data_IF_489825739849
#
_entry.id   IF_489825739849
#
_cell.length_a   1.000
_cell.length_b   1.000
_cell.length_c   1.000
_cell.angle_alpha   90.00
_cell.angle_beta   90.00
_cell.angle_gamma   90.00
#
_symmetry.space_group_name_H-M   'P 1'
#
loop_
_entity.id
_entity.type
_entity.pdbx_description
1 polymer ?
#
# COMPACT_ATOMS: atom_id res chain seq x y z
N UNK A 1 -10.70 51.25 6.45
CA UNK A 1 -9.78 49.80 6.73
C UNK A 1 -10.41 48.77 6.64
N UNK A 2 -10.49 48.08 5.54
CA UNK A 2 -10.95 46.37 5.66
C UNK A 2 -10.09 45.90 6.49
N UNK A 3 -10.05 45.85 7.74
CA UNK A 3 -9.61 44.75 8.77
C UNK A 3 -10.56 43.22 8.49
N UNK A 4 -10.68 42.62 7.07
CA UNK A 4 -11.42 41.32 6.84
C UNK A 4 -9.94 40.24 8.02
N UNK A 5 -10.60 40.11 9.25
CA UNK A 5 -9.93 38.42 9.68
C UNK A 5 -10.32 37.63 9.07
N UNK A 6 -9.46 36.85 8.02
CA UNK A 6 -9.17 35.68 7.80
C UNK A 6 -9.90 34.57 8.74
N UNK A 7 -10.71 34.11 8.69
CA UNK A 7 -11.18 32.82 9.55
C UNK A 7 -10.47 31.46 8.09
N UNK A 8 -10.49 30.82 9.48
CA UNK A 8 -10.41 29.29 8.96
C UNK A 8 -11.22 29.06 7.94
N UNK A 9 -11.17 28.30 6.93
CA UNK A 9 -12.23 28.10 5.79
C UNK A 9 -13.63 27.24 6.08
N UNK A 10 -14.45 27.13 5.98
CA UNK A 10 -15.71 26.24 6.12
C UNK A 10 -15.40 24.68 6.19
N UNK A 11 -15.17 24.30 7.69
CA UNK A 11 -15.06 23.38 7.88
C UNK A 11 -16.02 21.74 8.26
N UNK A 12 -17.20 22.42 7.67
CA UNK A 12 -18.35 21.15 7.94
C UNK A 12 -18.27 19.98 7.30
N UNK A 13 -17.71 19.92 6.15
CA UNK A 13 -17.11 19.02 5.16
C UNK A 13 -16.27 17.76 5.69
N UNK A 14 -15.35 18.98 6.46
CA UNK A 14 -14.10 17.84 6.59
C UNK A 14 -14.56 16.96 7.98
N UNK A 15 -15.51 18.06 8.87
CA UNK A 15 -16.35 16.98 9.87
C UNK A 15 -17.19 15.91 10.49
N UNK A 16 -18.10 16.03 9.05
CA UNK A 16 -18.41 14.97 8.50
C UNK A 16 -17.74 13.61 7.86
N UNK A 17 -16.67 14.02 6.82
CA UNK A 17 -15.89 13.40 6.54
C UNK A 17 -15.56 12.53 7.55
N UNK A 18 -14.92 13.10 9.11
CA UNK A 18 -14.02 12.36 9.78
C UNK A 18 -15.16 11.66 10.79
N UNK A 19 -16.29 12.19 10.73
CA UNK A 19 -17.88 11.48 11.39
C UNK A 19 -18.04 9.81 10.72
N UNK A 20 -17.73 10.37 9.29
CA UNK A 20 -17.51 8.69 8.66
C UNK A 20 -17.20 7.92 8.40
N UNK A 21 -15.62 8.30 8.95
CA UNK A 21 -14.67 7.67 9.11
C UNK A 21 -14.74 6.78 10.62
N UNK A 22 -15.28 7.39 11.80
CA UNK A 22 -15.09 6.93 12.94
C UNK A 22 -16.58 5.74 12.72
N UNK A 23 -17.43 6.05 12.18
CA UNK A 23 -18.66 5.23 12.27
C UNK A 23 -18.40 4.42 10.85
N UNK A 24 -17.44 4.57 10.31
CA UNK A 24 -16.81 2.74 10.01
C UNK A 24 -16.50 1.78 10.62
N UNK A 25 -15.40 2.52 11.19
CA UNK A 25 -14.40 2.25 12.38
C UNK A 25 -14.73 1.46 13.58
N UNK A 26 -15.92 2.14 14.13
CA UNK A 26 -16.60 1.48 15.01
C UNK A 26 -17.48 -0.31 14.53
N UNK A 27 -18.05 -0.14 13.32
CA UNK A 27 -19.32 -1.24 13.08
C UNK A 27 -17.72 -2.52 12.57
N UNK A 28 -16.68 -1.95 12.45
CA UNK A 28 -15.51 -2.96 11.74
C UNK A 28 -15.10 -3.63 13.15
N UNK A 29 -14.98 -2.29 14.29
CA UNK A 29 -14.75 -3.41 15.77
C UNK A 29 -15.56 -4.15 16.09
N UNK A 30 -16.68 -3.89 16.14
CA UNK A 30 -18.14 -4.50 16.87
C UNK A 30 -17.57 -5.80 16.33
N UNK A 31 -17.86 -6.21 14.55
CA UNK A 31 -17.33 -7.57 14.07
C UNK A 31 -16.54 -8.18 14.79
N UNK A 32 -14.95 -7.23 14.57
CA UNK A 32 -14.02 -7.98 15.25
C UNK A 32 -14.00 -8.93 16.63
N UNK A 33 -14.87 -7.57 17.76
CA UNK A 33 -15.00 -8.04 18.92
C UNK A 33 -16.39 -9.15 19.14
N UNK A 34 -17.09 -9.18 18.57
CA UNK A 34 -18.08 -10.85 18.41
C UNK A 34 -17.27 -11.42 17.52
N UNK A 35 -16.41 -11.67 16.97
CA UNK A 35 -15.53 -12.86 16.74
C UNK A 35 -14.91 -13.52 17.85
N UNK A 36 -13.95 -12.43 18.08
CA UNK A 36 -12.44 -12.60 19.19
C UNK A 36 -13.87 -13.26 20.27
N UNK A 37 -15.17 -12.89 20.94
CA UNK A 37 -15.62 -12.84 21.71
C UNK A 37 -16.26 -14.55 21.74
N UNK A 38 -16.41 -14.94 20.44
CA UNK A 38 -16.60 -16.29 20.61
C UNK A 38 -15.60 -17.55 20.31
N UNK A 39 -14.63 -16.55 19.91
CA UNK A 39 -13.19 -17.22 19.78
C UNK A 39 -13.11 -17.64 21.12
N UNK A 40 -12.89 -17.15 22.22
CA UNK A 40 -12.68 -16.94 23.57
C UNK A 40 -13.65 -17.91 24.37
N UNK A 41 -14.99 -18.23 24.04
CA UNK A 41 -15.79 -19.58 24.50
C UNK A 41 -15.67 -20.35 24.14
N UNK A 42 -14.36 -20.81 22.70
CA UNK A 42 -13.92 -21.93 22.47
C UNK A 42 -13.00 -22.54 22.77
N UNK A 43 -12.07 -21.65 23.79
CA UNK A 43 -10.76 -21.70 24.25
C UNK A 43 -11.24 -22.02 25.94
N UNK A 44 -12.39 -21.59 26.37
CA UNK A 44 -12.45 -21.78 27.95
C UNK A 44 -13.24 -22.94 28.25
N UNK A 45 -12.74 -24.17 27.31
CA UNK A 45 -13.72 -25.24 28.18
C UNK A 45 -13.11 -26.30 29.04
N UNK A 46 -13.74 -26.09 30.09
CA UNK A 46 -13.41 -26.53 31.43
C UNK A 46 -12.48 -27.99 31.31
N UNK A 47 -11.28 -28.34 31.68
CA UNK A 47 -10.24 -29.28 31.46
C UNK A 47 -10.26 -29.76 32.99
N UNK A 48 -10.68 -29.28 33.80
CA UNK A 48 -10.53 -29.39 35.37
C UNK A 48 -10.85 -31.29 35.47
N UNK A 49 -11.41 -32.03 34.97
CA UNK A 49 -11.70 -33.27 35.27
C UNK A 49 -10.40 -34.22 34.61
N UNK A 50 -9.91 -34.47 34.26
CA UNK A 50 -8.55 -34.75 33.82
C UNK A 50 -7.45 -35.15 34.69
N UNK A 51 -7.92 -36.37 35.81
CA UNK A 51 -7.02 -36.62 36.89
C UNK A 51 -5.60 -36.88 36.60
N UNK A 52 -4.66 -36.05 37.35
CA UNK A 52 -3.45 -35.30 37.28
C UNK A 52 -2.52 -36.60 37.24
N UNK A 53 -3.08 -38.23 37.71
CA UNK A 53 -2.15 -39.06 38.37
C UNK A 53 -1.22 -39.84 36.88
N UNK A 54 -1.26 -40.07 36.04
CA UNK A 54 -0.85 -40.22 34.97
C UNK A 54 0.17 -39.41 33.67
N UNK A 55 0.18 -37.94 33.39
CA UNK A 55 0.73 -37.27 33.03
C UNK A 55 1.65 -36.83 32.82
N UNK A 56 2.46 -37.80 32.26
CA UNK A 56 3.89 -37.21 31.10
C UNK A 56 3.86 -35.65 31.03
N UNK A 57 5.25 -35.26 31.30
CA UNK A 57 5.84 -33.95 31.02
C UNK A 57 5.31 -33.25 29.84
N UNK A 58 5.15 -33.92 28.92
CA UNK A 58 4.29 -33.47 27.63
C UNK A 58 3.29 -32.72 27.51
N UNK A 59 2.46 -33.34 28.85
CA UNK A 59 0.80 -33.31 28.99
C UNK A 59 1.07 -31.56 29.94
N UNK A 60 1.43 -31.58 30.58
CA UNK A 60 1.79 -30.75 31.59
C UNK A 60 2.34 -29.55 30.83
N UNK A 61 3.25 -29.29 29.84
CA UNK A 61 3.72 -28.57 29.11
C UNK A 61 2.37 -27.70 28.09
N UNK A 62 1.54 -28.95 27.49
CA UNK A 62 -0.13 -28.87 26.77
C UNK A 62 -0.60 -27.86 27.38
N UNK A 63 -0.81 -28.55 28.61
CA UNK A 63 -1.86 -27.43 29.73
C UNK A 63 -1.44 -25.81 29.82
N UNK A 64 -0.21 -25.37 30.13
CA UNK A 64 0.60 -24.76 30.18
C UNK A 64 0.66 -23.32 28.66
N UNK A 65 0.58 -23.93 27.81
CA UNK A 65 0.40 -23.77 26.93
C UNK A 65 -0.45 -23.10 26.31
N UNK A 66 -1.73 -24.09 26.46
CA UNK A 66 -3.05 -23.29 26.30
C UNK A 66 -3.34 -22.28 27.23
N UNK A 67 -3.25 -22.25 28.79
CA UNK A 67 -3.49 -21.57 29.75
C UNK A 67 -2.45 -20.33 29.33
N UNK A 68 -1.23 -19.84 28.17
CA UNK A 68 -0.54 -18.81 28.13
C UNK A 68 -1.74 -17.99 26.69
N UNK A 69 -1.91 -18.89 25.69
CA UNK A 69 -3.18 -18.39 24.16
C UNK A 69 -4.24 -17.91 24.76
N UNK A 70 -4.86 -18.39 25.89
CA UNK A 70 -5.86 -18.12 26.91
C UNK A 70 -5.58 -16.52 27.45
N UNK A 71 -4.52 -16.45 28.17
CA UNK A 71 -4.18 -15.21 28.70
C UNK A 71 -4.19 -13.96 27.68
N UNK A 72 -2.92 -14.51 26.40
CA UNK A 72 -2.61 -13.48 25.10
C UNK A 72 -4.30 -13.49 24.49
N UNK A 73 -5.16 -14.42 24.52
CA UNK A 73 -6.81 -14.08 23.93
C UNK A 73 -7.36 -12.74 24.62
N UNK A 74 -7.27 -12.75 26.03
CA UNK A 74 -7.87 -11.97 26.85
C UNK A 74 -7.12 -10.51 27.05
N UNK A 75 -5.77 -10.48 26.69
CA UNK A 75 -5.26 -9.30 25.91
C UNK A 75 -5.92 -8.68 25.11
N UNK A 76 -5.41 -9.28 23.85
CA UNK A 76 -6.34 -8.41 22.56
C UNK A 76 -7.55 -8.53 22.28
N UNK A 77 -8.56 -8.80 23.32
CA UNK A 77 -10.12 -8.62 23.59
C UNK A 77 -9.93 -7.50 23.95
N UNK A 78 -9.12 -6.97 25.31
CA UNK A 78 -8.69 -6.22 26.16
C UNK A 78 -8.56 -4.84 25.56
N UNK A 79 -7.83 -4.81 24.86
CA UNK A 79 -7.40 -4.10 24.11
C UNK A 79 -7.75 -3.35 22.62
N UNK A 80 -9.13 -4.26 22.36
CA UNK A 80 -9.74 -3.63 21.29
C UNK A 80 -11.14 -3.40 22.17
N UNK A 81 -11.07 -3.79 22.62
CA UNK A 81 -12.59 -3.12 23.93
C UNK A 81 -12.30 -1.50 24.59
N UNK A 82 -11.01 -1.34 24.54
CA UNK A 82 -10.60 -0.25 25.21
C UNK A 82 -10.35 0.80 24.05
N UNK A 83 -9.72 0.11 22.81
CA UNK A 83 -9.92 1.42 21.60
C UNK A 83 -10.99 1.54 20.87
N UNK A 84 -12.15 0.42 20.81
CA UNK A 84 -13.43 0.86 20.71
C UNK A 84 -14.32 1.82 21.51
N UNK A 85 -13.72 2.02 22.78
CA UNK A 85 -14.62 3.23 23.81
C UNK A 85 -13.41 4.44 23.59
N UNK A 86 -12.60 4.35 23.41
CA UNK A 86 -12.26 5.48 22.67
C UNK A 86 -12.72 6.26 21.67
N UNK A 87 -13.01 5.52 20.35
CA UNK A 87 -13.66 5.75 19.27
C UNK A 87 -15.03 6.10 19.64
N UNK A 88 -15.73 5.18 20.27
CA UNK A 88 -17.33 6.19 20.77
C UNK A 88 -17.07 7.23 21.77
N UNK A 89 -15.98 7.14 22.26
CA UNK A 89 -15.75 8.89 22.96
C UNK A 89 -15.77 10.28 22.47
N UNK A 90 -14.76 9.81 21.49
CA UNK A 90 -14.46 10.62 20.55
C UNK A 90 -15.42 10.58 19.70
N UNK A 91 -16.69 10.03 18.93
CA UNK A 91 -17.30 10.08 18.32
C UNK A 91 -18.69 10.99 19.10
N UNK A 92 -18.90 10.89 20.14
CA UNK A 92 -19.62 11.58 20.72
C UNK A 92 -19.21 13.57 21.29
N UNK A 93 -17.92 13.22 21.30
CA UNK A 93 -17.54 14.83 21.86
C UNK A 93 -16.90 15.19 20.03
N UNK A 94 -16.93 14.66 18.84
CA UNK A 94 -17.06 15.25 17.90
C UNK A 94 -18.64 15.68 17.44
N UNK A 95 -19.66 15.18 17.57
CA UNK A 95 -20.75 15.24 17.77
C UNK A 95 -21.09 16.98 18.26
N UNK A 96 -20.63 17.21 19.34
CA UNK A 96 -20.63 17.82 20.16
C UNK A 96 -19.86 19.20 19.77
N UNK A 97 -18.59 18.93 19.38
CA UNK A 97 -18.14 20.22 18.83
C UNK A 97 -18.45 20.33 17.19
N UNK A 98 -19.30 19.92 16.07
CA UNK A 98 -20.03 20.06 15.61
C UNK A 98 -21.32 20.98 15.73
N UNK A 99 -21.88 20.51 16.43
CA UNK A 99 -23.03 21.29 17.19
C UNK A 99 -22.62 23.08 17.26
N UNK A 100 -21.52 22.82 18.04
CA UNK A 100 -20.73 24.06 18.85
C UNK A 100 -20.20 24.80 17.65
N UNK A 101 -19.57 24.33 16.82
CA UNK A 101 -19.21 24.85 15.43
C UNK A 101 -20.54 25.56 14.56
N UNK A 102 -21.37 24.66 14.20
CA UNK A 102 -22.35 25.33 13.83
C UNK A 102 -23.19 26.51 14.48
N UNK A 103 -23.66 26.32 15.68
CA UNK A 103 -23.72 27.66 16.61
C UNK A 103 -22.36 28.88 16.48
N UNK A 104 -20.96 28.89 15.77
CA UNK A 104 -20.42 29.52 16.20
C UNK A 104 -20.47 30.21 14.39
N UNK A 105 -20.50 29.25 13.43
CA UNK A 105 -21.00 29.81 12.23
C UNK A 105 -22.48 30.66 12.05
N UNK A 106 -23.42 29.87 12.61
CA UNK A 106 -24.95 30.58 12.95
C UNK A 106 -24.56 32.30 13.48
N UNK A 107 -24.19 31.91 14.62
CA UNK A 107 -23.43 33.85 15.54
C UNK A 107 -22.77 34.77 14.42
N UNK A 108 -21.44 34.00 13.96
CA UNK A 108 -21.07 34.78 12.43
C UNK A 108 -21.74 35.41 11.60
N UNK A 109 -22.56 34.53 11.14
CA UNK A 109 -23.59 34.78 10.10
C UNK A 109 -24.36 35.98 10.25
N UNK A 110 -25.17 35.99 11.92
CA UNK A 110 -25.89 36.97 12.57
C UNK A 110 -25.20 38.23 12.66
N UNK A 111 -23.79 38.26 13.10
CA UNK A 111 -23.29 39.11 13.58
C UNK A 111 -22.67 40.01 11.96
N UNK A 112 -22.20 39.41 10.76
CA UNK A 112 -21.96 39.98 9.68
C UNK A 112 -22.93 40.76 9.01
N UNK A 113 -23.90 40.01 9.19
CA UNK A 113 -25.48 40.55 8.87
C UNK A 113 -25.30 41.83 9.08
N UNK A 114 -25.58 41.85 10.37
CA UNK A 114 -25.60 43.08 11.39
C UNK A 114 -24.42 44.17 10.82
N UNK A 115 -23.61 44.12 11.43
CA UNK A 115 -22.18 44.74 10.70
C UNK A 115 -22.69 45.41 9.37
N UNK A 116 -23.11 44.30 8.27
CA UNK A 116 -23.30 44.94 6.82
C UNK A 116 -24.67 45.80 7.12
N UNK A 117 -25.69 45.78 7.81
CA UNK A 117 -26.79 46.49 7.45
C UNK A 117 -25.96 47.54 8.37
N UNK A 118 -25.49 48.45 9.11
CA UNK A 118 -24.85 49.58 9.92
C UNK A 118 -24.01 49.93 8.25
N UNK A 119 -23.27 49.19 7.64
CA UNK A 119 -22.55 49.92 6.68
C UNK A 119 -23.51 50.74 5.66
N UNK A 120 -24.07 49.88 5.21
CA UNK A 120 -25.04 50.09 4.62
C UNK A 120 -25.84 51.55 4.91
N UNK A 121 -26.02 51.41 5.69
CA UNK A 121 -27.36 52.33 6.54
C UNK A 121 -26.55 53.21 7.93
N UNK A 122 -25.41 53.65 7.64
CA UNK A 122 -24.74 54.35 9.02
C UNK A 122 -25.50 55.60 9.59
N UNK A 123 -25.66 55.48 11.10
CA UNK A 123 -26.08 56.29 11.61
C UNK A 123 -25.98 56.29 13.06
N UNK A 124 -25.91 57.65 14.39
CA UNK A 124 -25.31 57.88 15.27
C UNK A 124 -25.51 56.87 16.34
N UNK A 125 -26.97 56.59 16.35
CA UNK A 125 -27.52 55.65 17.08
C UNK A 125 -27.19 54.23 17.13
N UNK A 126 -26.42 53.95 16.03
CA UNK A 126 -26.09 52.29 15.30
C UNK A 126 -24.74 52.41 16.09
N UNK A 127 -24.00 53.19 15.77
CA UNK A 127 -22.12 52.97 16.46
C UNK A 127 -22.07 51.81 17.86
N UNK A 128 -22.93 52.11 18.53
CA UNK A 128 -22.47 51.83 19.59
C UNK A 128 -22.89 50.25 19.28
N UNK A 129 -24.00 49.81 18.44
CA UNK A 129 -24.33 48.22 18.14
C UNK A 129 -23.24 47.63 17.29
N UNK A 130 -22.85 48.71 16.28
CA UNK A 130 -21.57 48.08 15.40
C UNK A 130 -20.22 47.77 16.06
N UNK A 131 -20.16 48.50 16.78
CA UNK A 131 -18.82 47.96 18.13
C UNK A 131 -18.77 46.61 18.80
N UNK A 132 -20.17 46.93 19.63
CA UNK A 132 -20.51 45.63 19.90
C UNK A 132 -20.11 44.77 18.71
N UNK A 133 -20.51 44.37 17.39
CA UNK A 133 -21.10 43.39 16.56
C UNK A 133 -19.26 43.35 16.27
N UNK A 134 -18.14 44.24 16.07
CA UNK A 134 -16.66 43.87 15.73
C UNK A 134 -15.98 43.21 17.32
N UNK A 135 -16.65 43.60 18.12
CA UNK A 135 -16.28 43.01 19.92
C UNK A 135 -16.70 41.77 20.04
N UNK A 136 -17.98 41.38 19.42
CA UNK A 136 -18.42 39.64 19.18
C UNK A 136 -17.74 38.89 18.36
N UNK A 137 -17.21 39.56 17.10
CA UNK A 137 -16.45 39.07 16.12
C UNK A 137 -15.14 38.50 16.46
N UNK A 138 -14.33 39.20 17.00
CA UNK A 138 -13.08 39.05 18.02
C UNK A 138 -13.44 37.61 19.14
N UNK A 139 -14.51 37.57 19.82
CA UNK A 139 -14.73 36.42 20.80
C UNK A 139 -14.80 35.35 19.48
N UNK A 140 -16.00 35.46 18.74
CA UNK A 140 -16.20 33.95 18.05
C UNK A 140 -14.60 33.31 17.01
N UNK A 141 -14.14 34.67 16.77
CA UNK A 141 -12.67 34.16 15.96
C UNK A 141 -11.82 33.11 16.95
N UNK A 142 -11.51 33.67 18.51
CA UNK A 142 -10.80 32.95 19.33
C UNK A 142 -11.57 31.52 19.71
N UNK A 143 -13.17 31.47 20.27
CA UNK A 143 -13.89 30.08 20.07
C UNK A 143 -13.88 29.38 18.92
N UNK A 144 -13.90 29.66 17.59
CA UNK A 144 -13.25 29.06 16.24
C UNK A 144 -12.21 28.32 16.43
N UNK A 145 -11.25 28.89 16.59
CA UNK A 145 -10.05 28.57 16.89
C UNK A 145 -9.19 27.55 18.07
N UNK A 146 -10.47 27.67 19.11
CA UNK A 146 -10.50 26.65 20.39
C UNK A 146 -11.14 25.29 19.81
N UNK A 147 -11.90 25.47 19.10
CA UNK A 147 -12.63 24.15 18.30
C UNK A 147 -11.47 23.47 17.56
N UNK A 148 -10.96 24.06 16.43
CA UNK A 148 -9.53 23.37 16.12
C UNK A 148 -8.77 22.45 17.24
N UNK A 149 -8.47 23.62 17.81
CA UNK A 149 -7.43 22.93 18.68
C UNK A 149 -8.16 21.73 19.34
N UNK A 150 -9.50 21.90 19.74
CA UNK A 150 -10.16 20.76 20.48
C UNK A 150 -10.43 19.64 19.96
N UNK A 151 -10.64 20.07 18.88
CA UNK A 151 -10.49 18.29 17.64
C UNK A 151 -9.12 17.77 17.11
N UNK A 152 -8.12 19.02 17.32
CA UNK A 152 -7.16 17.72 17.39
C UNK A 152 -6.43 17.44 18.30
N UNK A 153 -6.88 17.63 19.61
CA UNK A 153 -6.89 16.71 20.61
C UNK A 153 -7.94 15.53 20.54
N UNK A 154 -8.69 15.31 19.93
CA UNK A 154 -9.51 14.37 20.20
C UNK A 154 -9.19 13.23 19.03
N UNK A 155 -8.64 13.47 18.12
CA UNK A 155 -7.97 12.53 16.99
C UNK A 155 -6.51 12.01 17.48
N UNK A 156 -5.53 12.97 18.19
CA UNK A 156 -4.85 12.93 18.77
C UNK A 156 -4.77 11.54 19.83
N UNK A 157 -5.89 11.72 20.96
CA UNK A 157 -6.38 10.64 21.86
C UNK A 157 -6.47 9.46 21.13
N UNK A 158 -7.39 9.42 20.15
CA UNK A 158 -7.93 7.90 19.27
C UNK A 158 -6.70 7.68 18.20
N UNK A 159 -5.45 8.29 18.04
CA UNK A 159 -4.31 7.71 17.77
C UNK A 159 -3.30 6.74 18.62
N UNK A 160 -3.55 8.11 20.00
CA UNK A 160 -2.31 7.15 20.93
C UNK A 160 -3.22 5.59 21.02
N UNK A 161 -4.54 5.48 21.33
CA UNK A 161 -5.25 4.88 21.55
C UNK A 161 -5.22 3.43 20.20
N UNK A 162 -5.37 3.55 19.38
CA UNK A 162 -5.11 2.93 18.10
C UNK A 162 -3.70 2.25 17.77
N UNK A 163 -2.26 3.07 17.92
CA UNK A 163 -1.26 2.82 18.37
C UNK A 163 -1.08 1.42 19.26
N UNK A 164 -1.65 1.60 20.93
CA UNK A 164 -1.45 0.47 21.50
C UNK A 164 -2.51 -0.64 21.33
N UNK A 165 -3.67 -0.28 20.75
CA UNK A 165 -4.86 -1.45 20.42
C UNK A 165 -3.88 -2.30 19.34
N UNK A 166 -3.00 -1.83 18.41
CA UNK A 166 -2.18 -2.20 17.54
C UNK A 166 -0.87 -3.19 17.74
N UNK A 167 -0.57 -2.30 19.21
CA UNK A 167 1.31 -2.96 19.70
C UNK A 167 0.55 -4.60 20.16
N UNK A 168 -0.11 -4.09 20.51
CA UNK A 168 -0.84 -5.45 21.69
C UNK A 168 -1.43 -6.66 20.97
N UNK A 169 -1.88 -6.05 19.51
CA UNK A 169 -2.70 -7.19 18.86
C UNK A 169 -1.72 -7.90 17.89
N UNK A 170 -0.28 -6.76 18.01
CA UNK A 170 1.08 -7.78 17.65
C UNK A 170 1.66 -8.04 18.28
N UNK A 171 1.65 -8.03 19.88
CA UNK A 171 2.43 -9.01 20.83
C UNK A 171 1.89 -10.41 21.23
N UNK A 172 0.57 -9.76 21.62
CA UNK A 172 -0.54 -10.57 22.67
C UNK A 172 -1.62 -11.45 21.57
N UNK A 173 -1.61 -10.94 20.00
CA UNK A 173 -2.61 -11.89 19.62
C UNK A 173 -2.94 -13.00 19.29
N UNK A 174 -3.50 -13.84 19.60
CA UNK A 174 -3.72 -15.59 18.85
C UNK A 174 -3.51 -15.41 17.82
N UNK A 175 -2.31 -16.55 17.15
CA UNK A 175 -2.94 -16.92 15.74
C UNK A 175 -4.43 -18.14 15.56
N UNK A 176 -5.20 -16.69 15.66
CA UNK A 176 -6.81 -16.55 14.52
C UNK A 176 -6.47 -17.20 13.50
N UNK A 177 -6.45 -18.42 13.11
CA UNK A 177 -7.41 -19.40 12.33
C UNK A 177 -7.42 -19.03 10.82
N UNK A 178 -7.22 -19.99 10.23
CA UNK A 178 -7.05 -20.42 8.12
C UNK A 178 -8.00 -18.95 7.87
N UNK A 179 -9.02 -18.03 8.03
CA UNK A 179 -9.46 -16.78 7.47
C UNK A 179 -8.60 -15.82 7.22
N UNK A 180 -7.98 -15.77 8.47
CA UNK A 180 -6.51 -14.80 8.50
C UNK A 180 -5.26 -15.35 7.27
N UNK A 181 -5.04 -16.44 7.67
CA UNK A 181 -4.04 -16.91 6.63
C UNK A 181 -4.80 -16.87 5.12
N UNK A 182 -5.65 -16.80 4.67
CA UNK A 182 -6.58 -16.38 3.74
C UNK A 182 -6.64 -14.87 3.02
N UNK A 183 -6.29 -14.02 4.11
CA UNK A 183 -6.44 -13.02 3.69
C UNK A 183 -4.64 -12.63 3.87
N UNK A 184 -4.00 -12.74 4.52
CA UNK A 184 -2.29 -13.42 4.51
C UNK A 184 -1.50 -13.69 3.30
N UNK A 185 -2.31 -15.11 2.41
CA UNK A 185 -1.68 -15.03 1.08
C UNK A 185 -2.54 -14.45 -0.09
N UNK A 186 -3.57 -13.92 0.43
CA UNK A 186 -3.84 -12.34 -0.68
C UNK A 186 -2.92 -11.20 -0.41
N UNK A 187 -1.97 -11.51 0.77
CA UNK A 187 -1.19 -10.11 1.15
C UNK A 187 0.45 -10.46 0.58
N UNK A 188 0.85 -11.91 0.65
CA UNK A 188 1.55 -12.01 -0.03
C UNK A 188 3.06 -12.95 1.22
N UNK A 189 2.89 -13.55 2.22
CA UNK A 189 3.74 -14.21 3.18
C UNK A 189 3.35 -15.30 3.24
N UNK A 190 4.38 -15.71 2.71
CA UNK A 190 4.89 -17.36 2.94
C UNK A 190 6.42 -17.61 3.33
N UNK A 191 6.69 -18.28 4.10
CA UNK A 191 8.16 -18.80 4.83
C UNK A 191 9.48 -17.59 4.11
N UNK A 192 10.20 -17.35 5.75
CA UNK A 192 11.27 -16.28 5.86
C UNK A 192 12.71 -17.20 5.21
N UNK A 193 12.52 -17.60 4.31
CA UNK A 193 13.67 -19.04 4.17
C UNK A 193 14.13 -18.41 2.57
N UNK A 194 13.52 -17.27 1.76
CA UNK A 194 13.87 -17.20 0.04
C UNK A 194 13.69 -15.85 -0.03
N UNK A 195 14.23 -14.99 -0.11
CA UNK A 195 14.17 -13.81 -0.46
C UNK A 195 14.24 -14.45 -2.47
N UNK A 196 12.86 -13.89 -3.02
CA UNK A 196 12.74 -14.59 -4.08
C UNK A 196 13.58 -13.99 -5.35
N UNK A 197 14.93 -13.63 -4.77
CA UNK A 197 16.21 -13.45 -6.18
C UNK A 197 16.12 -14.24 -6.59
N UNK A 198 16.38 -13.73 -8.33
CA UNK A 198 16.20 -15.14 -9.14
C UNK A 198 17.36 -15.41 -9.57
N UNK A 199 18.37 -16.55 -9.57
CA UNK A 199 19.78 -16.92 -9.94
C UNK A 199 19.71 -17.28 -10.90
N UNK A 200 19.31 -16.94 -12.24
CA UNK A 200 19.05 -17.40 -13.63
C UNK A 200 20.86 -16.64 -14.18
N UNK A 201 21.02 -16.88 -15.39
CA UNK A 201 21.54 -16.02 -16.23
C UNK A 201 21.20 -15.81 -17.17
N UNK A 202 21.40 -14.43 -17.93
CA UNK A 202 21.25 -13.65 -19.01
C UNK A 202 22.35 -14.19 -20.22
N UNK A 203 22.02 -14.25 -21.22
CA UNK A 203 22.78 -14.29 -22.54
C UNK A 203 22.81 -13.21 -23.41
N UNK A 204 24.34 -12.65 -23.63
CA UNK A 204 24.50 -11.34 -23.87
C UNK A 204 23.72 -10.70 -25.04
N UNK A 205 22.88 -11.86 -26.08
CA UNK A 205 22.16 -11.16 -27.11
C UNK A 205 20.64 -11.86 -26.56
N UNK A 206 20.95 -12.60 -25.31
CA UNK A 206 18.81 -13.00 -24.98
C UNK A 206 18.74 -14.84 -25.36
N UNK A 207 19.77 -14.46 -25.96
CA UNK A 207 19.71 -16.71 -26.65
C UNK A 207 21.00 -17.49 -26.41
N UNK A 208 20.43 -18.40 -25.40
CA UNK A 208 21.39 -19.51 -25.20
C UNK A 208 21.79 -20.57 -26.18
N UNK A 209 22.65 -21.47 -25.86
CA UNK A 209 23.11 -22.12 -26.93
C UNK A 209 21.75 -23.18 -27.66
N UNK A 210 22.12 -23.60 -29.01
CA UNK A 210 21.07 -24.44 -29.63
C UNK A 210 20.94 -25.99 -29.21
N UNK A 211 19.60 -26.49 -29.01
CA UNK A 211 19.89 -27.67 -28.02
C UNK A 211 18.68 -28.46 -28.85
N UNK A 212 18.62 -29.48 -29.22
CA UNK A 212 18.60 -30.48 -30.07
C UNK A 212 17.30 -31.03 -29.61
N UNK A 213 15.73 -31.20 -30.30
CA UNK A 213 14.84 -31.38 -29.41
C UNK A 213 13.71 -30.21 -29.52
N UNK A 214 12.52 -29.87 -29.16
CA UNK A 214 11.48 -29.10 -28.85
C UNK A 214 11.41 -28.41 -27.89
N UNK A 215 11.74 -28.78 -26.37
CA UNK A 215 11.30 -28.10 -24.93
C UNK A 215 13.03 -28.44 -24.18
N UNK A 216 12.89 -27.34 -23.56
CA UNK A 216 13.90 -27.07 -22.56
C UNK A 216 13.46 -26.49 -21.52
N UNK A 217 13.75 -27.34 -20.30
CA UNK A 217 12.97 -26.51 -19.11
C UNK A 217 13.74 -24.93 -19.11
N UNK A 218 12.84 -24.19 -18.61
CA UNK A 218 12.69 -22.96 -19.14
C UNK A 218 13.67 -22.01 -17.82
N UNK A 219 14.32 -21.05 -18.54
CA UNK A 219 15.16 -20.25 -17.82
C UNK A 219 14.95 -19.55 -16.72
N UNK A 220 15.38 -19.37 -15.45
CA UNK A 220 15.11 -18.49 -14.42
C UNK A 220 15.46 -17.10 -14.87
N UNK A 221 15.26 -16.18 -14.04
CA UNK A 221 15.69 -14.72 -14.45
C UNK A 221 17.06 -14.83 -13.97
N UNK A 222 18.04 -13.46 -14.55
CA UNK A 222 19.10 -13.63 -13.78
C UNK A 222 18.80 -12.43 -13.26
N UNK A 223 19.55 -12.27 -12.20
CA UNK A 223 19.62 -12.02 -10.21
C UNK A 223 19.60 -10.85 -10.69
N UNK A 224 18.40 -9.94 -9.75
CA UNK A 224 18.47 -8.74 -9.51
C UNK A 224 19.14 -7.41 -9.90
N UNK A 225 18.99 -6.87 -10.78
CA UNK A 225 20.61 -5.47 -10.56
C UNK A 225 20.35 -4.83 -9.90
N UNK A 226 21.57 -3.99 -9.34
CA UNK A 226 22.10 -3.57 -8.17
C UNK A 226 21.07 -2.16 -8.29
N UNK A 227 20.00 -2.22 -6.56
CA UNK A 227 19.60 -1.41 -6.77
C UNK A 227 20.13 -0.35 -6.33
N UNK A 228 19.26 0.88 -6.80
CA UNK A 228 19.39 2.39 -5.68
C UNK A 228 19.76 2.38 -4.30
N UNK A 229 21.01 2.70 -4.05
CA UNK A 229 20.92 3.13 -2.73
C UNK A 229 19.60 4.07 -1.85
N UNK A 230 18.65 4.36 -1.94
CA UNK A 230 17.79 5.03 -1.70
C UNK A 230 17.43 5.86 -0.23
N UNK A 231 16.79 5.92 0.44
CA UNK A 231 16.39 6.86 1.60
C UNK A 231 18.03 6.97 2.27
N UNK A 232 18.63 5.61 2.58
CA UNK A 232 19.52 5.08 3.38
C UNK A 232 19.28 3.90 4.28
N UNK A 233 20.38 4.08 5.97
CA UNK A 233 19.68 2.99 6.85
C UNK A 233 18.56 3.49 7.27
N UNK A 234 17.61 1.79 7.19
CA UNK A 234 15.99 2.09 8.22
C UNK A 234 16.39 2.07 9.21
N UNK A 235 15.34 2.75 10.01
CA UNK A 235 15.31 3.20 11.61
C UNK A 235 16.80 3.68 12.21
N UNK A 236 17.49 4.58 11.49
CA UNK A 236 18.57 5.25 11.18
C UNK A 236 18.71 6.42 12.25
N UNK A 237 17.60 7.01 12.20
CA UNK A 237 17.34 8.27 12.53
C UNK A 237 16.11 8.09 13.72
N UNK A 238 15.94 9.08 14.32
CA UNK A 238 14.44 9.41 15.13
C UNK A 238 13.01 9.65 14.91
N UNK A 239 11.88 8.85 15.06
CA UNK A 239 11.34 9.43 14.54
C UNK A 239 10.17 10.54 15.39
N UNK A 240 10.09 11.84 14.38
CA UNK A 240 9.34 13.10 15.27
C UNK A 240 7.83 13.19 15.00
N UNK A 241 7.74 13.76 15.25
CA UNK A 241 5.75 14.08 15.77
C UNK A 241 5.40 14.01 14.47
N UNK A 242 5.87 14.86 13.75
CA UNK A 242 5.53 15.33 11.91
C UNK A 242 6.07 14.12 11.47
N UNK A 243 6.97 12.77 11.58
CA UNK A 243 7.26 11.68 10.78
C UNK A 243 5.63 10.97 10.89
N UNK A 244 4.89 10.76 11.96
CA UNK A 244 3.79 10.35 12.38
C UNK A 244 2.74 10.67 11.27
N UNK A 245 2.67 12.02 11.36
CA UNK A 245 1.79 13.18 10.66
C UNK A 245 1.63 13.00 9.41
N UNK A 246 2.70 13.02 9.03
CA UNK A 246 3.07 12.04 7.08
C UNK A 246 2.71 10.84 7.00
N UNK A 247 2.84 9.92 7.71
CA UNK A 247 2.76 8.33 7.63
C UNK A 247 1.06 8.46 7.66
N UNK A 248 0.53 9.29 8.50
CA UNK A 248 -1.20 9.23 8.26
C UNK A 248 -1.77 9.61 7.24
N UNK A 249 -1.40 10.96 6.94
CA UNK A 249 -1.26 11.47 5.79
C UNK A 249 -1.43 10.65 4.37
N UNK A 250 -0.14 10.24 4.18
CA UNK A 250 0.10 9.22 3.11
C UNK A 250 -1.26 8.10 3.45
N UNK A 251 -1.06 7.39 4.21
CA UNK A 251 -2.42 6.17 4.57
C UNK A 251 -3.59 6.33 4.64
N UNK A 252 -4.14 7.76 4.55
CA UNK A 252 -5.74 8.29 4.42
C UNK A 252 -5.16 8.76 2.59
N UNK A 253 -4.58 9.20 2.36
CA UNK A 253 -4.23 9.17 0.92
C UNK A 253 -4.49 7.47 -0.27
N UNK A 254 -3.57 7.37 0.31
CA UNK A 254 -3.65 5.34 0.19
C UNK A 254 -5.02 4.91 -0.09
N UNK A 255 -5.91 4.95 1.12
CA UNK A 255 -6.87 4.46 1.05
C UNK A 255 -8.46 4.85 0.64
N UNK A 256 -8.11 6.15 0.35
CA UNK A 256 -9.29 7.35 -0.17
C UNK A 256 -8.98 7.16 -1.88
N UNK A 257 -7.72 6.95 -2.58
CA UNK A 257 -7.37 6.96 -4.26
C UNK A 257 -7.33 5.38 -4.42
N UNK A 258 -7.46 4.23 -3.08
CA UNK A 258 -7.14 3.05 -3.78
C UNK A 258 -8.53 2.38 -4.87
N UNK A 259 -9.97 3.51 -4.90
CA UNK A 259 -10.41 2.91 -6.17
C UNK A 259 -9.96 3.48 -7.29
N UNK A 260 -9.52 4.35 -7.57
CA UNK A 260 -8.72 4.93 -8.64
C UNK A 260 -7.65 4.44 -8.91
N UNK A 261 -6.19 4.46 -8.22
CA UNK A 261 -4.83 3.78 -8.27
C UNK A 261 -4.55 2.68 -7.42
N UNK A 262 -5.49 1.87 -7.55
CA UNK A 262 -5.11 0.46 -6.85
C UNK A 262 -4.07 -0.05 -6.53
N UNK A 263 -3.02 -0.14 -7.35
CA UNK A 263 -1.42 -0.68 -7.33
C UNK A 263 -0.72 0.38 -6.88
N UNK A 264 -1.18 1.87 -6.92
CA UNK A 264 -0.52 2.96 -6.03
C UNK A 264 -0.57 3.08 -4.57
N UNK A 265 -1.59 2.52 -4.39
CA UNK A 265 -2.28 2.94 -3.20
C UNK A 265 -1.69 1.44 -2.34
N UNK A 266 -1.82 0.65 -2.59
CA UNK A 266 -1.19 -1.24 -2.43
C UNK A 266 0.18 -0.50 -2.30
N UNK A 267 1.24 -0.19 -3.32
CA UNK A 267 2.15 -0.14 -3.19
C UNK A 267 2.66 0.97 -1.82
N UNK A 268 2.19 1.76 -1.98
CA UNK A 268 2.46 2.98 -0.45
C UNK A 268 1.70 2.22 0.66
N UNK A 269 0.58 1.65 0.72
CA UNK A 269 0.10 0.92 1.85
C UNK A 269 1.69 -0.03 2.57
N UNK A 270 1.63 -0.79 1.50
CA UNK A 270 2.95 -1.75 1.80
C UNK A 270 4.51 -1.39 2.29
N UNK A 271 4.61 -0.04 1.88
CA UNK A 271 5.82 0.90 2.67
C UNK A 271 5.40 1.41 3.96
N UNK A 272 4.08 1.70 4.23
CA UNK A 272 3.88 2.59 5.14
C UNK A 272 3.79 1.27 6.28
N UNK A 273 3.36 0.12 6.05
CA UNK A 273 3.32 -1.38 6.99
C UNK A 273 4.32 -1.38 7.35
N UNK A 274 5.59 -0.53 6.88
CA UNK A 274 7.02 -0.73 7.35
C UNK A 274 7.76 -2.47 7.67
N UNK A 275 7.81 -3.26 6.24
CA UNK A 275 7.68 -4.80 6.42
C UNK A 275 9.34 -4.86 5.41
N UNK A 276 9.31 -4.00 5.13
CA UNK A 276 10.83 -3.95 3.84
C UNK A 276 11.07 -5.54 2.86
N UNK A 277 9.30 -6.26 2.87
CA UNK A 277 9.65 -7.42 2.32
C UNK A 277 9.22 -6.83 1.23
N UNK A 278 9.71 -7.79 -0.15
CA UNK A 278 9.56 -8.20 -1.47
C UNK A 278 7.99 -7.92 -1.67
N UNK A 279 7.33 -7.08 -2.52
CA UNK A 279 6.22 -6.97 -3.27
C UNK A 279 6.12 -7.56 -4.25
N UNK A 280 5.48 -8.41 -4.58
CA UNK A 280 4.87 -8.85 -6.66
C UNK A 280 4.17 -8.02 -6.32
N UNK A 281 4.12 -7.92 -8.02
CA UNK A 281 3.31 -7.27 -9.21
C UNK A 281 2.85 -7.83 -9.77
N UNK A 282 1.61 -8.07 -10.31
CA UNK A 282 1.01 -8.39 -11.31
C UNK A 282 1.33 -7.91 -12.88
N UNK A 283 2.22 -8.46 -13.37
CA UNK A 283 3.05 -8.80 -14.82
C UNK A 283 1.83 -8.03 -15.87
N UNK A 284 1.17 -9.56 -15.68
CA UNK A 284 -0.31 -9.50 -16.97
C UNK A 284 -0.49 -8.18 -16.83
N UNK A 285 -1.37 -7.71 -15.61
CA UNK A 285 -1.51 -6.69 -15.98
C UNK A 285 -1.15 -5.55 -16.23
N UNK A 286 0.54 -5.26 -15.96
CA UNK A 286 1.33 -4.11 -16.39
C UNK A 286 1.65 -4.53 -18.10
N UNK A 287 1.80 -5.54 -18.82
CA UNK A 287 1.24 -5.67 -19.95
C UNK A 287 0.31 -5.52 -20.83
N UNK A 288 -1.28 -5.28 -20.19
CA UNK A 288 -2.54 -5.02 -20.69
C UNK A 288 -2.19 -3.88 -20.23
N UNK A 289 -1.99 -2.94 -18.95
CA UNK A 289 -1.94 -1.41 -19.12
C UNK A 289 -1.03 -0.53 -19.47
N UNK A 290 -0.21 -1.23 -20.01
CA UNK A 290 0.99 -0.27 -20.59
C UNK A 290 1.58 -0.43 -22.08
N UNK A 291 0.64 -0.21 -22.99
CA UNK A 291 1.30 -0.30 -24.81
C UNK A 291 2.28 -0.57 -24.87
N UNK A 292 2.87 0.82 -24.16
CA UNK A 292 4.23 0.93 -24.81
C UNK A 292 5.43 -0.36 -24.06
N UNK A 293 5.47 -1.30 -23.16
CA UNK A 293 5.87 -2.05 -22.30
C UNK A 293 5.74 -3.49 -23.46
N UNK A 294 4.17 -3.49 -24.03
CA UNK A 294 3.33 -4.41 -24.50
C UNK A 294 4.37 -4.40 -25.82
N UNK A 295 4.70 -3.35 -26.86
CA UNK A 295 5.65 -3.12 -27.81
C UNK A 295 6.80 -3.69 -27.60
N UNK A 296 7.54 -3.11 -26.77
CA UNK A 296 9.08 -3.15 -26.19
C UNK A 296 9.48 -5.07 -26.12
N UNK A 297 8.61 -5.43 -26.05
CA UNK A 297 8.37 -7.04 -24.74
C UNK A 297 7.99 -7.76 -26.83
N UNK A 298 7.10 -7.32 -27.61
CA UNK A 298 6.92 -8.29 -28.44
C UNK A 298 7.80 -7.70 -29.55
N UNK A 299 8.40 -6.29 -29.53
CA UNK A 299 9.92 -6.09 -30.78
C UNK A 299 10.97 -7.00 -29.61
N UNK A 300 11.29 -7.41 -28.83
CA UNK A 300 12.24 -8.08 -28.00
C UNK A 300 12.27 -9.92 -28.51
N UNK A 301 11.04 -9.84 -28.70
CA UNK A 301 10.85 -11.45 -28.81
C UNK A 301 10.42 -11.98 -30.32
N UNK A 302 10.29 -10.64 -31.67
CA UNK A 302 10.61 -10.74 -32.74
C UNK A 302 12.21 -10.79 -32.99
N UNK A 303 12.94 -10.00 -32.41
CA UNK A 303 14.17 -10.16 -32.85
C UNK A 303 15.46 -11.72 -31.73
N UNK A 304 14.50 -12.06 -31.12
CA UNK A 304 15.18 -13.40 -30.48
C UNK A 304 14.57 -14.43 -31.37
N UNK A 305 13.33 -14.22 -31.99
CA UNK A 305 13.37 -15.34 -33.41
C UNK A 305 13.97 -14.77 -34.49
N UNK A 306 14.04 -14.15 -34.93
CA UNK A 306 14.59 -14.25 -35.98
C UNK A 306 16.31 -14.36 -35.85
N UNK A 307 16.70 -13.96 -34.62
CA UNK A 307 17.98 -14.42 -34.71
C UNK A 307 18.10 -15.86 -34.52
N UNK A 308 17.42 -16.54 -33.62
CA UNK A 308 17.02 -18.06 -33.25
C UNK A 308 17.14 -18.90 -34.67
N UNK A 309 16.44 -18.65 -36.00
CA UNK A 309 15.93 -19.14 -37.39
C UNK A 309 17.32 -18.31 -38.27
N UNK A 310 17.76 -17.57 -37.93
CA UNK A 310 19.27 -17.04 -38.20
C UNK A 310 20.58 -18.00 -37.79
N UNK A 311 20.46 -18.69 -37.26
CA UNK A 311 21.19 -19.67 -36.28
C UNK A 311 21.08 -21.26 -36.95
N UNK A 312 20.03 -21.54 -36.62
CA UNK A 312 19.65 -22.48 -37.41
C UNK A 312 19.67 -22.75 -38.44
N UNK A 313 19.59 -22.36 -39.38
CA UNK A 313 19.87 -22.12 -40.91
C UNK A 313 21.49 -22.43 -41.21
N UNK A 314 21.99 -21.22 -40.80
CA UNK A 314 23.50 -21.19 -40.51
C UNK A 314 24.29 -22.84 -39.95
N UNK A 315 23.64 -23.05 -39.11
CA UNK A 315 24.14 -24.66 -38.55
C UNK A 315 23.41 -25.81 -39.31
N UNK A 316 22.53 -25.50 -40.76
CA UNK A 316 22.11 -26.42 -41.49
C UNK A 316 21.70 -27.54 -40.58
N UNK A 317 20.73 -27.00 -39.63
CA UNK A 317 20.00 -28.13 -38.92
C UNK A 317 19.13 -28.87 -39.76
N UNK A 318 18.67 -30.17 -39.31
CA UNK A 318 17.67 -31.27 -39.93
C UNK A 318 16.97 -31.64 -39.41
N UNK A 319 16.91 -31.73 -37.63
CA UNK A 319 15.92 -31.87 -36.94
C UNK A 319 15.74 -30.35 -36.12
N UNK A 320 14.39 -30.41 -35.59
CA UNK A 320 14.03 -29.10 -34.42
C UNK A 320 15.06 -29.23 -33.53
N UNK A 321 14.95 -27.81 -32.90
CA UNK A 321 16.36 -27.49 -32.27
C UNK A 321 15.63 -25.94 -31.34
N UNK A 322 15.81 -26.42 -30.19
CA UNK A 322 15.22 -25.26 -29.45
C UNK A 322 16.79 -24.53 -28.62
N UNK A 323 16.45 -23.05 -28.28
CA UNK A 323 16.67 -21.81 -28.14
C UNK A 323 16.71 -21.63 -26.98
N UNK A 324 17.67 -21.35 -25.32
CA UNK A 324 16.90 -20.91 -23.92
C UNK A 324 17.00 -19.54 -24.19
N UNK A 325 15.92 -18.85 -23.79
CA UNK A 325 15.49 -17.11 -24.00
C UNK A 325 16.20 -16.91 -21.89
N UNK A 326 16.86 -16.07 -22.42
CA UNK A 326 16.70 -15.41 -21.30
C UNK A 326 17.93 -13.85 -21.42
N UNK A 327 17.31 -12.89 -21.01
CA UNK A 327 17.55 -11.49 -21.68
C UNK A 327 18.45 -10.61 -20.36
N UNK A 328 19.31 -9.82 -20.45
CA UNK A 328 19.64 -8.83 -19.39
C UNK A 328 18.31 -7.85 -18.89
N UNK A 329 18.22 -6.87 -17.84
CA UNK A 329 17.41 -6.16 -17.72
C UNK A 329 17.51 -5.55 -18.37
N UNK A 330 16.66 -4.60 -19.18
CA UNK A 330 16.08 -3.15 -19.96
C UNK A 330 15.16 -2.64 -18.51
N UNK A 331 15.47 -1.01 -19.08
CA UNK A 331 14.49 -0.25 -18.42
C UNK A 331 13.57 0.12 -19.09
N UNK A 332 12.36 0.10 -18.16
CA UNK A 332 11.44 1.26 -19.02
C UNK A 332 10.29 1.95 -17.96
N UNK A 333 10.10 2.68 -18.39
CA UNK A 333 9.60 4.07 -17.47
C UNK A 333 7.36 4.13 -18.30
N UNK A 334 6.76 3.41 -17.08
CA UNK A 334 5.57 3.95 -16.89
C UNK A 334 5.07 5.21 -17.48
N UNK A 335 4.26 6.11 -18.41
CA UNK A 335 4.05 7.09 -18.60
C UNK A 335 2.49 7.32 -18.23
N UNK A 336 2.22 8.50 -17.55
CA UNK A 336 1.15 8.66 -17.00
C UNK A 336 -0.30 8.53 -18.12
N UNK A 337 0.25 9.00 -18.85
CA UNK A 337 -0.60 9.13 -20.15
C UNK A 337 -1.27 7.48 -21.09
N UNK A 338 -0.06 6.40 -20.55
CA UNK A 338 -0.31 5.20 -20.69
C UNK A 338 -0.84 4.73 -19.44
N UNK A 339 -0.38 4.93 -18.09
CA UNK A 339 -1.61 4.52 -17.10
C UNK A 339 -0.98 5.16 -16.00
N UNK A 340 -1.79 6.23 -15.31
CA UNK A 340 -1.74 6.87 -14.27
C UNK A 340 -1.45 6.12 -13.29
N UNK A 341 -2.07 4.75 -13.15
CA UNK A 341 -2.33 4.08 -11.98
C UNK A 341 -0.55 3.50 -11.67
N UNK A 342 -0.27 2.49 -12.55
CA UNK A 342 1.55 2.46 -12.76
C UNK A 342 2.35 3.27 -12.42
N UNK A 343 2.45 4.62 -13.07
CA UNK A 343 3.22 5.25 -12.96
C UNK A 343 3.03 6.01 -11.98
N UNK A 344 2.14 6.47 -11.06
CA UNK A 344 2.45 6.14 -9.40
C UNK A 344 2.84 5.12 -8.69
N UNK A 345 2.91 3.94 -9.15
CA UNK A 345 2.53 2.72 -8.22
C UNK A 345 4.11 2.41 -8.48
N UNK A 346 4.81 2.35 -9.94
CA UNK A 346 6.23 2.47 -10.03
C UNK A 346 7.12 2.84 -10.83
N UNK A 347 6.49 4.11 -11.22
CA UNK A 347 7.28 4.63 -12.49
C UNK A 347 8.07 3.90 -13.33
N UNK A 348 9.27 4.00 -13.02
CA UNK A 348 10.46 3.13 -13.98
C UNK A 348 11.24 2.35 -13.15
N UNK A 349 10.80 1.18 -14.11
CA UNK A 349 11.07 -0.11 -13.64
C UNK A 349 12.24 -1.07 -14.74
N UNK A 350 12.50 -1.93 -14.02
CA UNK A 350 13.18 -3.07 -15.43
C UNK A 350 12.42 -4.10 -15.59
N UNK A 351 12.67 -4.50 -16.98
CA UNK A 351 11.70 -5.76 -17.26
C UNK A 351 12.94 -6.48 -18.14
N UNK A 352 12.43 -8.38 -17.68
CA UNK A 352 13.67 -8.97 -18.41
C UNK A 352 12.63 -10.34 -19.31
N UNK A 353 12.85 -10.76 -20.04
CA UNK A 353 12.46 -12.02 -20.88
C UNK A 353 13.12 -13.31 -20.64
N UNK A 354 12.59 -14.11 -19.74
CA UNK A 354 12.81 -15.45 -19.82
C UNK A 354 11.78 -16.72 -21.03
N UNK A 355 12.33 -18.06 -21.63
CA UNK A 355 11.64 -18.50 -22.15
C UNK A 355 12.53 -19.84 -23.21
N UNK A 356 11.72 -19.60 -24.36
CA UNK A 356 12.65 -20.54 -25.51
C UNK A 356 12.06 -19.96 -26.67
N UNK A 357 12.89 -20.46 -27.54
CA UNK A 357 12.73 -20.28 -29.03
C UNK A 357 12.73 -21.39 -29.77
N UNK A 358 11.89 -22.36 -30.34
CA UNK A 358 12.10 -23.46 -31.19
C UNK A 358 11.94 -23.18 -32.28
N UNK A 359 12.82 -23.95 -33.38
CA UNK A 359 12.53 -23.73 -35.04
C UNK A 359 12.58 -24.91 -35.40
N UNK A 360 11.88 -25.06 -36.46
CA UNK A 360 11.87 -26.63 -37.03
C UNK A 360 12.52 -26.44 -38.53
N UNK A 361 13.15 -27.23 -38.98
CA UNK A 361 13.78 -27.18 -40.31
C UNK A 361 12.55 -27.48 -40.88
N UNK A 362 12.27 -27.28 -42.41
CA UNK A 362 11.17 -27.54 -43.39
C UNK A 362 11.15 -28.71 -43.90
N UNK A 363 10.48 -29.62 -43.99
CA UNK A 363 10.15 -31.33 -44.13
C UNK A 363 10.62 -31.61 -45.43
N UNK A 364 10.73 -30.48 -46.27
CA UNK A 364 11.70 -31.14 -48.02
C UNK A 364 11.99 -29.73 -48.74
N UNK A 365 13.02 -29.90 -49.32
CA UNK A 365 14.29 -28.97 -49.66
C UNK A 365 13.28 -28.08 -50.32
N UNK A 366 13.70 -26.36 -49.88
CA UNK A 366 12.78 -24.92 -50.31
C UNK A 366 11.44 -24.99 -49.56
N UNK A 367 11.79 -25.43 -48.80
CA UNK A 367 10.32 -25.39 -48.04
C UNK A 367 10.41 -24.35 -47.18
N UNK A 368 9.01 -23.97 -46.29
CA UNK A 368 9.33 -22.70 -44.88
C UNK A 368 10.35 -23.14 -43.46
N UNK A 369 10.31 -22.36 -43.12
CA UNK A 369 10.87 -22.77 -41.75
C UNK A 369 10.14 -22.55 -40.46
N UNK A 370 9.98 -23.27 -39.89
CA UNK A 370 8.28 -22.61 -38.76
C UNK A 370 9.57 -22.36 -37.26
N UNK A 371 8.46 -21.69 -36.59
CA UNK A 371 8.92 -21.08 -35.11
C UNK A 371 7.75 -21.03 -34.45
N UNK A 372 8.00 -21.94 -33.28
CA UNK A 372 7.30 -21.56 -31.89
C UNK A 372 8.07 -20.90 -30.75
N UNK A 373 7.59 -20.19 -30.27
CA UNK A 373 8.15 -18.89 -29.16
C UNK A 373 7.37 -19.05 -27.93
N UNK A 374 7.82 -19.23 -26.48
CA UNK A 374 7.03 -19.57 -25.24
C UNK A 374 8.19 -18.30 -24.49
N UNK A 375 7.59 -17.03 -24.11
CA UNK A 375 8.46 -16.33 -23.07
C UNK A 375 7.63 -15.88 -22.07
N UNK A 376 7.86 -15.44 -20.41
CA UNK A 376 7.54 -14.86 -19.44
C UNK A 376 8.29 -13.66 -19.89
N UNK A 377 7.89 -12.58 -19.22
CA UNK A 377 7.96 -11.19 -18.06
C UNK A 377 8.54 -11.28 -17.16
N UNK A 378 9.41 -11.08 -16.57
CA UNK A 378 9.76 -10.83 -15.46
C UNK A 378 10.44 -9.35 -14.82
N UNK A 379 9.56 -8.52 -14.10
CA UNK A 379 9.67 -7.31 -13.19
C UNK A 379 10.63 -7.29 -12.50
N UNK A 380 11.29 -6.15 -12.11
CA UNK A 380 12.08 -5.62 -10.84
C UNK A 380 12.41 -3.95 -10.98
N UNK A 381 12.51 -3.83 -9.38
CA UNK A 381 12.19 -2.50 -9.31
C UNK A 381 12.90 -2.15 -7.70
N UNK A 382 13.12 -1.27 -7.47
CA UNK A 382 13.48 -0.53 -5.92
C UNK A 382 12.13 0.41 -5.21
N UNK A 383 11.41 -0.43 -4.65
CA UNK A 383 10.30 1.23 -3.98
C UNK A 383 10.79 1.64 -3.33
N UNK A 384 11.83 2.77 -3.53
CA UNK A 384 12.41 4.08 -2.49
C UNK A 384 11.81 5.01 -3.20
N UNK A 385 11.90 5.88 -1.98
CA UNK A 385 11.62 7.54 -1.95
C UNK A 385 13.17 8.37 -1.80
N UNK A 386 13.63 8.83 -2.61
CA UNK A 386 15.03 9.28 -2.99
C UNK A 386 14.68 10.82 -3.86
N UNK A 387 13.80 11.01 -4.70
CA UNK A 387 12.94 11.55 -5.45
C UNK A 387 13.01 13.47 -5.39
N UNK A 388 13.16 14.21 -5.94
CA UNK A 388 12.20 15.61 -5.53
C UNK A 388 10.94 15.91 -6.03
N UNK A 389 9.99 14.55 -5.74
CA UNK A 389 8.97 15.22 -6.57
C UNK A 389 7.67 15.36 -5.15
N UNK A 390 6.41 15.77 -5.42
CA UNK A 390 5.54 16.12 -4.12
C UNK A 390 4.18 15.99 -4.60
N UNK A 391 2.98 15.54 -3.74
CA UNK A 391 1.69 15.10 -4.25
C UNK A 391 1.12 16.06 -2.95
N UNK A 392 0.05 16.59 -3.87
CA UNK A 392 -0.97 17.37 -2.61
C UNK A 392 -2.43 15.81 -2.19
N UNK A 393 -2.66 16.04 -1.01
CA UNK A 393 -3.25 14.88 -0.21
C UNK A 393 -4.23 16.24 0.93
N UNK A 394 -5.13 16.17 0.48
CA UNK A 394 -6.10 16.86 1.25
C UNK A 394 -5.66 18.09 1.94
N UNK A 395 -4.95 19.14 0.97
CA UNK A 395 -4.48 20.00 1.26
C UNK A 395 -3.34 20.19 2.13
N UNK A 396 -2.39 18.87 1.90
CA UNK A 396 -0.87 18.54 2.52
C UNK A 396 -0.41 18.05 1.62
N UNK A 397 0.87 19.01 1.21
CA UNK A 397 1.80 18.24 0.67
C UNK A 397 2.08 17.09 0.93
N UNK A 398 2.62 16.62 0.51
CA UNK A 398 3.75 15.06 0.71
C UNK A 398 4.76 15.22 -0.45
N UNK A 399 5.61 15.08 0.47
CA UNK A 399 7.18 14.60 -0.38
C UNK A 399 7.71 13.82 -0.61
N UNK A 400 8.53 13.20 -1.59
CA UNK A 400 9.16 12.13 -1.94
C UNK A 400 9.99 11.94 -0.58
N UNK A 401 10.91 13.60 -0.49
CA UNK A 401 11.52 13.39 0.99
C UNK A 401 10.88 13.14 2.27
N UNK A 402 9.52 13.42 2.61
CA UNK A 402 9.20 13.42 3.75
C UNK A 402 8.47 11.91 3.60
N UNK A 403 8.65 11.09 2.74
CA UNK A 403 8.93 9.82 2.89
C UNK A 403 9.92 8.92 2.99
N UNK A 404 10.76 9.39 2.37
CA UNK A 404 12.39 8.88 3.03
C UNK A 404 12.52 9.11 4.19
N UNK A 405 12.11 10.19 4.51
CA UNK A 405 12.44 9.96 6.13
C UNK A 405 11.28 9.15 7.04
N UNK A 406 9.96 8.78 6.62
CA UNK A 406 9.75 7.54 7.20
C UNK A 406 10.33 6.49 7.16
N UNK A 407 11.62 5.79 5.92
CA UNK A 407 12.33 4.91 6.24
C UNK A 407 13.44 4.82 7.28
N UNK A 408 13.91 6.06 7.10
CA UNK A 408 14.62 6.17 7.69
C UNK A 408 14.79 6.65 9.87
N UNK A 409 13.33 6.86 10.06
CA UNK A 409 12.76 7.01 11.05
C UNK A 409 12.13 5.44 11.63
N UNK A 410 12.27 4.69 10.82
CA UNK A 410 12.14 3.60 10.50
C UNK A 410 10.64 3.33 11.41
N UNK A 411 9.36 3.70 10.80
CA UNK A 411 8.11 3.67 10.71
C UNK A 411 7.58 3.71 9.48
N UNK A 412 8.13 3.27 8.31
CA UNK A 412 8.01 2.86 6.94
C UNK A 412 9.55 2.16 6.42
N UNK A 413 9.02 1.52 5.41
CA UNK A 413 10.38 0.51 4.73
C UNK A 413 10.25 0.47 3.51
N UNK A 414 11.70 0.97 2.88
CA UNK A 414 11.65 1.06 1.27
C UNK A 414 12.06 -1.04 1.27
N UNK A 415 11.70 -1.30 0.06
CA UNK A 415 11.64 -2.83 -0.46
C UNK A 415 11.58 -2.92 -1.80
N UNK A 416 11.57 -4.24 -2.53
CA UNK A 416 11.76 -4.71 -4.04
C UNK A 416 10.36 -4.97 -4.00
N UNK A 417 10.06 -4.59 -5.46
CA UNK A 417 9.66 -4.67 -5.91
C UNK A 417 9.62 -5.85 -7.16
N UNK A 418 8.64 -6.48 -7.74
CA UNK A 418 8.97 -7.95 -8.41
C UNK A 418 7.55 -8.46 -9.12
N UNK A 419 8.33 -9.01 -10.21
CA UNK A 419 6.63 -9.95 -10.89
C UNK A 419 7.20 -10.75 -11.96
N UNK A 420 6.24 -11.81 -12.19
CA UNK A 420 6.80 -12.59 -13.63
C UNK A 420 4.92 -12.95 -14.47
N UNK A 421 4.90 -12.56 -15.15
CA UNK A 421 3.87 -12.85 -16.25
C UNK A 421 3.29 -14.50 -16.50
N UNK A 422 2.27 -14.79 -16.72
CA UNK A 422 2.48 -15.94 -17.52
C UNK A 422 3.14 -16.09 -18.34
N UNK A 423 3.38 -17.79 -19.14
CA UNK A 423 4.01 -17.84 -20.45
C UNK A 423 2.78 -17.15 -21.41
N UNK A 424 3.35 -16.57 -22.36
CA UNK A 424 2.99 -15.93 -23.97
C UNK A 424 3.50 -16.93 -24.92
N UNK A 425 3.07 -17.91 -25.84
CA UNK A 425 3.34 -18.58 -26.59
C UNK A 425 2.90 -18.13 -28.17
N UNK A 426 3.54 -17.93 -29.24
CA UNK A 426 3.78 -17.12 -30.18
C UNK A 426 4.13 -18.41 -31.02
N UNK A 427 3.73 -18.33 -32.54
CA UNK A 427 4.19 -19.15 -33.36
C UNK A 427 3.73 -18.66 -34.91
N UNK A 428 4.81 -19.12 -35.92
CA UNK A 428 5.02 -18.75 -37.23
C UNK A 428 6.08 -18.99 -38.25
N UNK A 429 5.43 -19.07 -39.75
CA UNK A 429 6.54 -19.34 -40.62
C UNK A 429 6.90 -18.41 -41.09
N UNK A 430 8.64 -19.06 -41.72
CA UNK A 430 9.37 -17.35 -42.58
C UNK A 430 9.98 -18.79 -43.98
#
# INVERSE_FOLDING_TARGET
>A
MSTTFAYPTDEPALLEERRAVLERSASHLAELGDTLASARSVALVDWSGITAQAADTAFRTRIAAAEDSAARLRSTVMAVEQYRAVIVAARAEIDELRDRQNAVSAARASTDAAARAFIAAPSADGVADYLRCLARQTVLHREAVGLANAYDDVMRRVAVAAAACATTLWEDGPGLTERARHLAEQAGVRNPQHDPEPNGTSYPDGLGPMVPGTTIPMPEAPPWPDADPGAGEHNSEFAWPDDYLTHQAALAAATALQWKWPNASENLRHFLGNSGRPLEQDVDQMLVDLPGLSDEVARSQSLLTTEALARARAASVTEPVTFPVSTGWKGYYAKQDESTNWYYATGGFRYSLQGQVTVQPPTSPGGEWTYEQTTTVSTYDRYNWDGGKSTQIFGQTVTDEQLAELHRAGIAQEYHLYGTSSPSTSGGSE
#
